data_IF_771221478182
#
_entry.id   IF_771221478182
#
_cell.length_a   1.000
_cell.length_b   1.000
_cell.length_c   1.000
_cell.angle_alpha   90.00
_cell.angle_beta   90.00
_cell.angle_gamma   90.00
#
_symmetry.space_group_name_H-M   'P 1'
#
loop_
_entity.id
_entity.type
_entity.pdbx_description
1 polymer ?
#
# COMPACT_ATOMS: atom_id res chain seq x y z
N UNK A 1 -5.53 -8.56 -14.22
CA UNK A 1 -5.69 -9.86 -13.29
C UNK A 1 -4.97 -11.16 -13.88
N UNK A 2 -4.87 -11.15 -15.72
CA UNK A 2 -3.94 -12.00 -16.69
C UNK A 2 -2.07 -11.79 -16.21
N UNK A 3 -2.35 -10.48 -16.46
CA UNK A 3 -0.60 -9.90 -16.08
C UNK A 3 -0.05 -10.43 -14.41
N UNK A 4 -0.99 -10.32 -13.71
CA UNK A 4 -0.70 -10.66 -12.09
C UNK A 4 -0.28 -11.79 -12.06
N UNK A 5 -1.40 -13.16 -12.45
CA UNK A 5 -1.33 -14.29 -12.74
C UNK A 5 0.21 -14.85 -13.21
N UNK A 6 0.17 -14.26 -14.64
CA UNK A 6 1.47 -14.24 -15.44
C UNK A 6 2.71 -14.22 -14.79
N UNK A 7 2.90 -12.69 -14.00
CA UNK A 7 4.26 -12.69 -13.21
C UNK A 7 4.14 -13.45 -11.77
N UNK A 8 3.35 -13.61 -11.37
CA UNK A 8 3.72 -14.60 -10.34
C UNK A 8 3.90 -16.18 -10.25
N UNK A 9 3.36 -16.66 -11.42
CA UNK A 9 3.63 -17.81 -12.69
C UNK A 9 5.24 -18.15 -12.38
N UNK A 10 5.97 -17.08 -13.30
CA UNK A 10 7.24 -16.62 -13.92
C UNK A 10 7.83 -16.57 -12.25
N UNK A 11 7.71 -15.67 -11.31
CA UNK A 11 7.81 -15.73 -10.08
C UNK A 11 8.45 -17.12 -9.31
N UNK A 12 7.40 -17.72 -9.09
CA UNK A 12 7.78 -19.05 -8.35
C UNK A 12 8.10 -20.06 -9.46
N UNK A 13 8.09 -19.86 -10.44
CA UNK A 13 8.89 -21.04 -11.55
C UNK A 13 10.71 -20.09 -11.30
N UNK A 14 10.75 -19.44 -11.41
CA UNK A 14 12.26 -18.74 -11.29
C UNK A 14 12.95 -18.77 -9.82
N UNK A 15 12.23 -18.34 -9.07
CA UNK A 15 12.79 -18.88 -7.23
C UNK A 15 12.66 -20.53 -7.25
N UNK A 16 11.66 -21.52 -7.64
CA UNK A 16 12.12 -22.46 -7.87
C UNK A 16 13.42 -23.03 -8.04
N UNK A 17 14.22 -22.31 -9.32
CA UNK A 17 15.02 -23.12 -9.41
C UNK A 17 16.62 -22.19 -8.63
N UNK A 18 16.29 -21.54 -7.75
CA UNK A 18 17.25 -21.56 -7.21
C UNK A 18 17.84 -22.13 -6.03
N UNK A 19 19.09 -22.54 -6.22
CA UNK A 19 19.84 -23.58 -5.31
C UNK A 19 20.07 -23.00 -4.32
N UNK A 20 19.57 -23.32 -2.99
CA UNK A 20 20.02 -22.83 -1.52
C UNK A 20 20.94 -22.44 -1.21
N UNK A 21 22.16 -23.55 -1.83
CA UNK A 21 23.80 -23.60 -1.25
C UNK A 21 24.24 -22.53 -2.13
N UNK A 22 23.91 -22.00 -2.91
CA UNK A 22 24.59 -20.72 -4.18
C UNK A 22 24.57 -19.73 -2.95
N UNK A 23 25.87 -19.37 -3.35
CA UNK A 23 25.79 -17.63 -2.30
C UNK A 23 24.86 -16.86 -2.95
N UNK A 24 24.77 -16.05 -1.59
CA UNK A 24 23.39 -14.62 -1.67
C UNK A 24 23.26 -14.09 -2.49
N UNK A 25 25.00 -13.59 -3.14
CA UNK A 25 24.82 -12.84 -4.02
C UNK A 25 23.99 -13.60 -5.54
N UNK A 26 24.51 -14.61 -6.06
CA UNK A 26 23.62 -15.34 -6.83
C UNK A 26 22.41 -15.39 -6.76
N UNK A 27 22.16 -15.84 -5.69
CA UNK A 27 20.45 -16.04 -5.53
C UNK A 27 19.87 -14.33 -5.70
N UNK A 28 20.61 -13.04 -5.08
CA UNK A 28 19.51 -12.13 -5.49
C UNK A 28 20.04 -11.64 -7.07
N UNK A 29 21.27 -11.64 -8.03
CA UNK A 29 21.32 -11.73 -9.13
C UNK A 29 20.16 -12.72 -9.53
N UNK A 30 20.06 -13.71 -9.87
CA UNK A 30 19.03 -14.49 -10.61
C UNK A 30 17.15 -14.70 -10.00
N UNK A 31 16.90 -13.83 -8.63
CA UNK A 31 15.51 -13.14 -8.02
C UNK A 31 15.39 -11.42 -9.13
N UNK A 32 16.48 -10.99 -8.92
CA UNK A 32 16.65 -9.15 -9.04
C UNK A 32 15.71 -8.99 -10.28
N UNK A 33 15.85 -9.82 -11.54
CA UNK A 33 14.82 -9.25 -12.55
C UNK A 33 13.69 -9.58 -12.59
N UNK A 34 12.73 -10.82 -11.84
CA UNK A 34 12.02 -10.80 -11.96
C UNK A 34 10.88 -9.99 -10.78
N UNK A 35 11.77 -9.89 -9.95
CA UNK A 35 11.51 -8.62 -8.41
C UNK A 35 11.33 -7.13 -9.02
N UNK A 36 11.86 -7.04 -9.85
CA UNK A 36 12.39 -5.59 -10.91
C UNK A 36 11.18 -5.33 -11.49
N UNK A 37 10.56 -6.64 -12.49
CA UNK A 37 9.80 -6.63 -13.08
C UNK A 37 8.13 -6.19 -11.98
N UNK A 38 8.24 -7.25 -11.00
CA UNK A 38 7.02 -7.13 -10.13
C UNK A 38 6.93 -5.41 -9.69
N UNK A 39 7.73 -4.75 -8.99
CA UNK A 39 8.06 -3.79 -8.93
C UNK A 39 7.65 -2.86 -9.40
N UNK A 40 8.04 -2.99 -10.73
CA UNK A 40 7.27 -1.68 -12.03
C UNK A 40 6.04 -1.92 -11.75
N UNK A 41 5.42 -3.21 -12.15
CA UNK A 41 3.94 -3.61 -12.00
C UNK A 41 3.06 -3.04 -10.93
N UNK A 42 3.78 -3.28 -9.82
CA UNK A 42 3.08 -2.63 -8.33
C UNK A 42 2.81 -0.71 -8.83
N UNK A 43 4.12 -0.25 -8.86
CA UNK A 43 3.87 1.00 -9.47
C UNK A 43 2.85 1.39 -10.47
N UNK A 44 2.65 0.95 -11.88
CA UNK A 44 1.46 0.67 -12.57
C UNK A 44 0.44 0.36 -11.98
N UNK A 45 -0.17 -0.44 -10.98
CA UNK A 45 -1.12 -0.50 -10.36
C UNK A 45 -1.50 0.79 -9.62
N UNK A 46 -0.53 0.77 -8.52
CA UNK A 46 -0.84 1.56 -7.51
C UNK A 46 -1.09 3.34 -8.38
N UNK A 47 -0.59 3.77 -9.52
CA UNK A 47 -1.11 4.85 -10.75
C UNK A 47 -2.28 4.47 -10.86
N UNK A 48 -2.77 3.70 -11.37
CA UNK A 48 -4.33 3.27 -12.04
C UNK A 48 -4.99 3.19 -10.46
N UNK A 49 -4.54 2.98 -9.43
CA UNK A 49 -5.55 2.78 -8.26
C UNK A 49 -5.82 4.40 -7.72
N UNK A 50 -4.82 5.54 -7.86
CA UNK A 50 -4.67 7.00 -7.46
C UNK A 50 -5.69 7.28 -8.47
N UNK A 51 -5.50 6.76 -10.05
CA UNK A 51 -6.29 7.69 -10.85
C UNK A 51 -8.26 6.96 -10.90
N UNK A 52 -8.08 5.59 -10.15
CA UNK A 52 -10.02 5.57 -10.08
C UNK A 52 -10.16 5.98 -8.82
N UNK A 53 -9.87 6.25 -7.15
CA UNK A 53 -9.92 6.82 -6.50
C UNK A 53 -9.97 8.26 -6.27
N UNK A 54 -9.26 8.86 -6.91
CA UNK A 54 -9.78 10.23 -7.42
C UNK A 54 -10.86 10.27 -8.10
N UNK A 55 -10.67 9.75 -9.08
CA UNK A 55 -11.67 10.06 -10.47
C UNK A 55 -12.99 9.91 -10.29
N UNK A 56 -13.27 8.57 -9.51
CA UNK A 56 -14.62 8.31 -9.32
C UNK A 56 -15.45 8.90 -8.25
N UNK A 57 -14.81 9.75 -7.03
CA UNK A 57 -15.10 11.16 -6.30
C UNK A 57 -15.68 12.13 -7.23
N UNK A 58 -14.78 12.40 -7.28
CA UNK A 58 -15.29 13.77 -8.33
C UNK A 58 -16.09 13.45 -9.28
N UNK A 59 -16.20 12.04 -10.71
CA UNK A 59 -17.10 12.17 -11.59
C UNK A 59 -18.75 12.02 -10.37
N UNK A 60 -18.82 11.37 -9.23
CA UNK A 60 -20.03 10.86 -8.55
C UNK A 60 -20.39 12.71 -7.92
N UNK A 61 -19.63 13.48 -7.35
CA UNK A 61 -19.37 14.68 -7.09
C UNK A 61 -20.25 15.76 -8.07
N UNK A 62 -20.29 15.60 -9.43
CA UNK A 62 -20.43 16.28 -10.87
C UNK A 62 -21.60 16.09 -11.32
N UNK A 63 -22.08 13.98 -10.93
CA UNK A 63 -23.06 13.80 -11.78
C UNK A 63 -24.46 13.90 -10.26
N UNK A 64 -24.30 14.08 -9.40
CA UNK A 64 -24.52 13.87 -8.36
C UNK A 64 -24.67 14.59 -6.91
N UNK A 65 -24.64 15.84 -7.09
CA UNK A 65 -23.91 16.82 -5.72
C UNK A 65 -23.91 16.28 -4.42
N UNK A 66 -25.83 15.87 -3.93
CA UNK A 66 -26.04 15.11 -2.76
C UNK A 66 -25.33 14.37 -1.95
N UNK A 67 -24.94 13.47 -3.10
CA UNK A 67 -24.40 11.98 -2.28
C UNK A 67 -22.94 12.70 -2.66
N UNK A 68 -22.44 13.73 -3.91
CA UNK A 68 -20.99 13.91 -3.53
C UNK A 68 -20.39 14.98 -2.15
N UNK A 69 -21.50 15.47 -1.84
CA UNK A 69 -20.61 15.90 -0.07
C UNK A 69 -20.59 14.93 0.41
N UNK A 70 -21.43 13.53 0.38
CA UNK A 70 -20.85 12.48 1.24
C UNK A 70 -19.71 11.99 1.06
N UNK A 71 -19.61 11.67 0.00
CA UNK A 71 -18.15 11.28 -0.40
C UNK A 71 -16.84 12.01 -0.08
N UNK A 72 -16.88 13.71 0.31
CA UNK A 72 -16.43 14.11 0.51
C UNK A 72 -15.47 14.35 1.52
N UNK A 73 -16.95 14.23 2.41
CA UNK A 73 -16.61 14.02 3.90
C UNK A 73 -16.15 12.69 4.18
N UNK A 74 -15.71 11.94 3.58
CA UNK A 74 -15.11 10.58 3.74
C UNK A 74 -13.56 10.65 2.91
N UNK A 75 -13.38 11.45 1.67
CA UNK A 75 -11.89 12.09 2.10
C UNK A 75 -11.20 13.13 2.39
N UNK A 76 -11.62 13.94 3.21
CA UNK A 76 -11.32 14.68 4.34
C UNK A 76 -10.66 13.89 5.46
N UNK A 77 -12.05 13.07 5.70
CA UNK A 77 -11.74 12.04 6.89
C UNK A 77 -10.28 11.52 6.59
N UNK A 78 -10.22 10.64 5.78
CA UNK A 78 -8.95 9.85 5.42
C UNK A 78 -8.14 10.50 5.09
N UNK A 79 -7.59 11.80 4.50
CA UNK A 79 -6.56 12.84 4.51
C UNK A 79 -6.46 12.94 6.30
N UNK A 80 -6.94 13.25 6.59
CA UNK A 80 -6.62 13.48 8.49
C UNK A 80 -6.15 12.32 9.42
N UNK A 81 -6.71 11.08 8.30
CA UNK A 81 -5.58 9.68 8.86
C UNK A 81 -4.36 9.75 8.16
N UNK A 82 -4.25 9.94 7.54
CA UNK A 82 -3.08 10.13 6.32
C UNK A 82 -2.57 11.44 7.14
N UNK A 83 -2.62 12.43 7.54
CA UNK A 83 -1.83 13.50 8.01
C UNK A 83 -1.52 13.08 9.58
N UNK A 84 -1.98 12.74 10.60
CA UNK A 84 -2.14 11.77 11.96
C UNK A 84 -0.70 10.71 11.95
N UNK A 85 -1.21 9.71 10.87
CA UNK A 85 -0.36 9.13 10.46
C UNK A 85 1.42 9.31 10.39
N UNK A 86 1.53 10.40 9.15
CA UNK A 86 2.80 11.06 8.84
C UNK A 86 3.19 11.85 10.21
N UNK A 87 2.44 12.51 11.21
CA UNK A 87 3.51 12.87 12.22
C UNK A 87 3.79 12.08 13.40
N UNK A 88 3.05 10.80 13.12
CA UNK A 88 4.10 9.49 13.84
C UNK A 88 4.65 9.21 12.98
N UNK A 89 5.20 8.89 11.87
CA UNK A 89 6.19 8.23 11.07
C UNK A 89 7.73 8.56 11.32
N UNK A 90 8.57 7.48 11.64
CA UNK A 90 9.66 7.86 12.07
C UNK A 90 10.76 8.16 10.72
N UNK A 91 11.62 9.43 10.80
CA UNK A 91 12.18 9.13 9.55
C UNK A 91 13.79 9.02 9.88
N UNK A 92 14.32 8.22 11.13
CA UNK A 92 15.59 7.42 11.48
C UNK A 92 15.97 7.01 10.48
N UNK A 93 17.65 7.14 9.95
CA UNK A 93 17.92 6.09 8.79
C UNK A 93 18.31 4.74 9.66
N UNK A 94 17.55 3.69 8.23
CA UNK A 94 17.91 2.30 9.22
C UNK A 94 18.98 1.48 8.51
N UNK A 95 19.74 1.26 9.45
CA UNK A 95 21.21 0.12 9.39
C UNK A 95 20.58 -0.87 8.51
N UNK A 96 20.16 -1.18 7.26
CA UNK A 96 19.88 -2.43 6.08
C UNK A 96 21.31 -3.02 5.94
N UNK A 97 21.71 -4.33 6.77
CA UNK A 97 22.49 -5.54 6.00
C UNK A 97 22.64 -5.43 4.93
N UNK A 98 23.69 -5.21 4.23
CA UNK A 98 24.28 -5.45 2.58
C UNK A 98 23.23 -4.61 1.62
N UNK A 99 22.56 -2.71 1.50
CA UNK A 99 22.23 -2.63 1.24
C UNK A 99 22.46 -1.39 1.29
N UNK A 100 23.27 -1.00 0.16
CA UNK A 100 23.72 0.39 -0.38
C UNK A 100 23.27 1.17 -1.59
N UNK A 101 21.98 0.95 -1.36
CA UNK A 101 21.13 1.79 -2.23
C UNK A 101 20.57 3.33 -1.79
N UNK A 102 20.08 4.24 -2.61
CA UNK A 102 20.40 5.48 -2.53
C UNK A 102 18.63 6.01 -2.14
N UNK A 103 18.01 4.92 -1.75
CA UNK A 103 16.64 5.12 -1.80
C UNK A 103 15.69 4.86 0.23
N UNK A 104 16.97 4.41 0.98
CA UNK A 104 16.95 4.71 2.46
C UNK A 104 17.33 5.95 3.05
N UNK A 105 16.44 6.79 2.70
CA UNK A 105 16.88 8.58 3.09
C UNK A 105 15.45 8.59 3.84
N UNK A 106 15.22 9.48 4.91
CA UNK A 106 14.56 10.21 5.32
C UNK A 106 12.97 10.20 4.73
N UNK A 107 12.67 11.07 4.13
CA UNK A 107 11.54 11.01 3.02
C UNK A 107 10.63 9.56 2.89
N UNK A 108 11.71 8.70 2.53
CA UNK A 108 11.18 7.38 2.12
C UNK A 108 10.82 6.59 3.24
N UNK A 109 11.16 6.94 4.34
CA UNK A 109 11.25 6.24 5.75
C UNK A 109 9.37 6.96 6.42
N UNK A 110 9.79 8.10 6.40
CA UNK A 110 8.30 9.03 7.10
C UNK A 110 6.94 8.55 5.89
N UNK A 111 7.69 8.69 4.79
CA UNK A 111 5.81 8.02 3.85
C UNK A 111 5.65 6.23 4.09
N UNK A 112 6.71 5.72 3.92
CA UNK A 112 6.09 4.20 4.49
C UNK A 112 6.31 3.93 5.75
N UNK A 113 6.03 4.58 6.88
CA UNK A 113 5.45 4.71 8.24
C UNK A 113 4.36 5.25 8.67
N UNK A 114 4.36 6.45 7.87
CA UNK A 114 2.82 6.75 7.80
C UNK A 114 2.27 5.99 6.97
N UNK A 115 2.12 5.20 5.72
CA UNK A 115 1.80 3.92 5.16
C UNK A 115 1.30 3.07 6.09
N UNK A 116 1.94 2.54 6.87
CA UNK A 116 1.77 1.64 7.95
C UNK A 116 0.96 2.05 8.68
N UNK A 117 1.45 3.13 9.90
CA UNK A 117 0.49 3.82 10.83
C UNK A 117 -0.90 4.10 10.40
N UNK A 118 -1.62 4.56 8.69
CA UNK A 118 -2.34 5.19 8.82
C UNK A 118 -3.20 3.26 7.99
N UNK A 119 -2.56 2.27 8.14
CA UNK A 119 -2.99 0.88 7.88
C UNK A 119 -3.91 0.19 9.20
N UNK A 120 -2.88 0.33 10.10
CA UNK A 120 -3.31 0.09 11.31
C UNK A 120 -4.55 1.16 11.96
N UNK A 121 -4.28 2.41 11.81
CA UNK A 121 -5.74 3.17 12.29
C UNK A 121 -6.55 2.97 11.52
N UNK A 122 -6.71 2.81 10.31
CA UNK A 122 -7.87 2.48 9.24
C UNK A 122 -8.18 0.54 9.80
N UNK A 123 -7.48 -0.44 10.11
CA UNK A 123 -8.13 -1.68 10.41
C UNK A 123 -8.77 -1.68 11.41
N UNK A 124 -8.24 -0.82 13.00
CA UNK A 124 -8.62 -0.63 14.51
C UNK A 124 -10.20 -0.16 14.29
N UNK A 125 -9.91 1.02 13.27
CA UNK A 125 -11.25 1.84 12.99
C UNK A 125 -12.62 0.87 12.54
N UNK A 126 -11.98 0.39 11.65
CA UNK A 126 -13.19 -0.73 11.00
C UNK A 126 -13.67 -2.41 11.69
N UNK A 127 -12.87 -2.40 12.84
CA UNK A 127 -12.97 -3.35 13.78
C UNK A 127 -13.99 -2.53 14.66
N UNK A 128 -13.83 -1.38 15.07
CA UNK A 128 -14.34 -0.76 15.96
C UNK A 128 -15.88 -0.32 15.30
N UNK A 129 -15.85 0.36 14.34
CA UNK A 129 -17.02 0.48 13.54
C UNK A 129 -17.97 -0.87 13.54
N UNK A 130 -17.64 -1.86 12.66
CA UNK A 130 -18.41 -3.25 13.03
C UNK A 130 -18.67 -3.61 14.40
N UNK A 131 -17.92 -4.02 15.23
CA UNK A 131 -18.98 -3.57 16.27
C UNK A 131 -19.79 -3.12 17.20
N UNK A 132 -19.52 -1.64 16.64
CA UNK A 132 -20.30 -0.34 17.44
C UNK A 132 -21.79 -1.05 16.32
N UNK A 133 -21.31 -1.03 14.88
CA UNK A 133 -22.71 -1.48 14.38
C UNK A 133 -23.77 -3.01 14.77
N UNK A 134 -22.76 -3.81 15.20
CA UNK A 134 -23.25 -4.91 15.64
C UNK A 134 -24.18 -4.36 17.31
N UNK A 135 -23.21 -4.10 17.87
CA UNK A 135 -24.20 -3.67 19.23
C UNK A 135 -25.23 -2.79 19.55
N UNK A 136 -25.04 -1.58 18.09
CA UNK A 136 -26.28 -0.88 18.04
C UNK A 136 -27.41 -1.61 17.92
N UNK A 137 -27.50 -2.39 17.15
CA UNK A 137 -28.31 -2.87 16.52
C UNK A 137 -29.21 -3.82 17.59
N UNK A 138 -29.25 -4.03 18.84
CA UNK A 138 -29.70 -4.86 19.98
C UNK A 138 -30.01 -3.59 20.95
N UNK A 139 -29.59 -2.57 21.04
CA UNK A 139 -30.54 -1.47 21.32
C UNK A 139 -31.84 -0.65 20.41
N UNK A 140 -31.61 -0.63 19.17
CA UNK A 140 -32.78 -0.52 18.52
C UNK A 140 -33.68 -1.55 17.86
#
# INVERSE_FOLDING_TARGET
MAVCVVLIVIFYLNTGNINPDDPKIKQMSDLGPILNYLLVWAYILVGIAIVFSIGFPLFNMASNPKKGLKTLISVVLLAVVFFVAYQLGDDTILQIAGYNGKDNVASTLKLTDMGIYAMYALIAGSILAVLYSSISKLFK
#
